data_IF_670069535760
#
_entry.id   IF_670069535760
#
_cell.length_a   1.000
_cell.length_b   1.000
_cell.length_c   1.000
_cell.angle_alpha   90.00
_cell.angle_beta   90.00
_cell.angle_gamma   90.00
#
_symmetry.space_group_name_H-M   'P 1'
#
loop_
_entity.id
_entity.type
_entity.pdbx_description
1 polymer ?
#
# COMPACT_ATOMS: atom_id res chain seq x y z
N UNK A 1 -41.08 8.57 -0.45
CA UNK A 1 -40.32 8.04 -2.07
C UNK A 1 -39.10 9.07 -1.87
N UNK A 2 -37.81 8.39 -2.62
CA UNK A 2 -36.52 9.00 -2.82
C UNK A 2 -36.86 9.61 -4.34
N UNK A 3 -37.00 10.48 -4.81
CA UNK A 3 -36.68 11.01 -6.18
C UNK A 3 -35.65 10.42 -6.87
N UNK A 4 -35.77 9.34 -7.11
CA UNK A 4 -34.78 8.60 -8.19
C UNK A 4 -34.96 9.07 -9.57
N UNK A 5 -34.95 10.54 -10.28
CA UNK A 5 -34.85 11.05 -11.73
C UNK A 5 -34.92 12.38 -12.20
N UNK A 6 -34.46 13.18 -11.65
CA UNK A 6 -34.61 14.58 -11.77
C UNK A 6 -33.47 14.66 -12.66
N UNK A 7 -32.07 14.56 -12.32
CA UNK A 7 -30.97 15.11 -12.46
C UNK A 7 -29.60 14.25 -12.70
N UNK A 8 -29.23 14.00 -13.61
CA UNK A 8 -28.77 12.94 -14.49
C UNK A 8 -27.08 12.92 -13.36
N UNK A 9 -26.82 14.43 -13.79
CA UNK A 9 -25.16 14.45 -12.71
C UNK A 9 -25.31 14.79 -11.55
N UNK A 10 -26.45 14.65 -10.67
CA UNK A 10 -26.43 14.13 -9.08
C UNK A 10 -26.61 12.38 -9.26
N UNK A 11 -27.03 11.83 -9.69
CA UNK A 11 -26.99 10.19 -9.75
C UNK A 11 -25.63 9.86 -10.19
N UNK A 12 -24.92 10.48 -11.25
CA UNK A 12 -23.30 9.76 -11.24
C UNK A 12 -22.66 10.45 -10.59
N UNK A 13 -22.58 10.89 -9.80
CA UNK A 13 -21.87 11.87 -8.43
C UNK A 13 -22.10 10.57 -7.14
N UNK A 14 -23.81 10.37 -6.94
CA UNK A 14 -23.95 9.51 -5.94
C UNK A 14 -23.59 8.02 -5.79
N UNK A 15 -23.51 7.59 -7.34
CA UNK A 15 -22.97 6.35 -7.40
C UNK A 15 -21.47 6.52 -7.38
N UNK A 16 -20.96 7.20 -7.81
CA UNK A 16 -19.82 7.30 -7.20
C UNK A 16 -19.17 7.20 -5.82
N UNK A 17 -19.62 8.41 -5.20
CA UNK A 17 -19.98 8.73 -3.85
C UNK A 17 -20.23 7.10 -2.86
N UNK A 18 -21.17 6.93 -3.49
CA UNK A 18 -21.63 5.66 -2.68
C UNK A 18 -20.94 4.61 -2.54
N UNK A 19 -19.94 3.85 -3.81
CA UNK A 19 -19.03 3.42 -3.45
C UNK A 19 -17.48 3.83 -2.82
N UNK A 20 -17.62 4.79 -2.98
CA UNK A 20 -16.20 5.61 -1.94
C UNK A 20 -16.41 5.63 -0.18
N UNK A 21 -17.72 5.19 -0.06
CA UNK A 21 -17.96 5.46 1.64
C UNK A 21 -18.67 3.75 1.92
N UNK A 22 -17.92 3.56 3.10
CA UNK A 22 -18.50 2.27 3.87
C UNK A 22 -19.68 2.49 5.01
N UNK A 23 -20.42 1.24 4.87
CA UNK A 23 -21.91 1.05 5.78
C UNK A 23 -20.80 1.04 7.20
N UNK A 24 -20.96 2.00 8.13
CA UNK A 24 -20.25 2.32 9.64
C UNK A 24 -21.41 0.16 10.40
N UNK A 25 -22.67 0.21 9.74
CA UNK A 25 -22.89 -0.79 10.93
C UNK A 25 -22.99 -2.38 10.09
N UNK A 26 -22.51 -2.52 8.94
CA UNK A 26 -22.30 -3.78 8.14
C UNK A 26 -20.73 -4.63 8.16
N UNK A 27 -20.97 -5.42 7.89
CA UNK A 27 -19.56 -6.59 7.25
C UNK A 27 -18.87 -6.33 5.89
N UNK A 28 -17.95 -4.67 5.78
CA UNK A 28 -17.17 -4.37 5.12
C UNK A 28 -17.81 -3.91 3.28
N UNK A 29 -19.15 -3.91 3.88
CA UNK A 29 -20.02 -3.37 2.88
C UNK A 29 -19.90 -1.48 2.20
N UNK A 30 -20.31 -1.18 0.86
CA UNK A 30 -20.28 0.37 0.89
C UNK A 30 -21.88 0.84 1.13
N UNK A 31 -21.67 1.91 0.70
CA UNK A 31 -23.07 2.69 0.92
C UNK A 31 -23.81 2.37 -0.81
N UNK A 32 -23.33 1.65 -1.55
CA UNK A 32 -23.48 1.39 -2.55
C UNK A 32 -24.46 -0.07 -2.67
N UNK A 33 -24.02 -1.03 -1.99
CA UNK A 33 -23.88 -2.41 -1.75
C UNK A 33 -25.30 -2.50 -0.96
N UNK A 34 -25.12 -2.03 0.61
CA UNK A 34 -25.37 -1.84 2.02
C UNK A 34 -27.15 -1.47 1.98
N UNK A 35 -28.37 -2.44 2.34
CA UNK A 35 -29.74 -2.23 2.99
C UNK A 35 -29.53 -1.68 4.24
N UNK A 36 -28.96 -1.08 5.38
CA UNK A 36 -29.03 -0.80 6.34
C UNK A 36 -29.81 0.98 6.44
N UNK A 37 -30.44 0.52 7.50
CA UNK A 37 -31.03 1.84 7.78
C UNK A 37 -30.35 2.95 7.88
N UNK A 38 -29.15 2.75 8.44
CA UNK A 38 -27.95 3.90 8.75
C UNK A 38 -27.95 4.34 7.45
N UNK A 39 -27.24 3.19 6.53
CA UNK A 39 -27.11 3.58 4.66
C UNK A 39 -27.81 4.18 3.91
N UNK A 40 -29.07 4.12 4.36
CA UNK A 40 -30.17 4.88 3.67
C UNK A 40 -30.10 6.21 4.22
N UNK A 41 -30.14 6.69 5.28
CA UNK A 41 -29.84 8.25 6.08
C UNK A 41 -28.71 8.48 5.29
N UNK A 42 -27.52 7.73 5.46
CA UNK A 42 -26.48 9.13 5.02
C UNK A 42 -26.64 9.14 3.36
N UNK A 43 -26.85 7.97 2.04
CA UNK A 43 -27.70 8.67 0.99
C UNK A 43 -28.18 9.52 0.60
N UNK A 44 -29.41 10.05 1.86
CA UNK A 44 -30.61 10.68 1.51
C UNK A 44 -28.98 12.32 2.07
N UNK A 45 -28.30 12.51 2.84
CA UNK A 45 -27.66 13.72 3.66
C UNK A 45 -26.77 13.64 2.44
N UNK A 46 -25.70 12.76 1.64
CA UNK A 46 -25.27 12.58 0.71
C UNK A 46 -25.66 12.89 -0.47
N UNK A 47 -26.64 12.78 -0.48
CA UNK A 47 -28.05 13.58 -1.87
C UNK A 47 -28.14 15.00 -1.63
N UNK A 48 -28.70 15.42 -0.57
CA UNK A 48 -28.85 16.57 0.05
C UNK A 48 -27.19 17.79 -0.45
N UNK A 49 -26.44 17.07 -0.04
CA UNK A 49 -24.86 17.95 0.16
C UNK A 49 -24.24 17.71 -1.59
N UNK A 50 -24.43 17.13 -2.55
CA UNK A 50 -24.33 17.11 -3.84
C UNK A 50 -25.34 18.06 -4.45
N UNK A 51 -26.36 18.55 -4.11
CA UNK A 51 -27.67 19.12 -4.56
C UNK A 51 -27.54 20.42 -4.20
N UNK A 52 -26.69 20.70 -3.16
CA UNK A 52 -26.05 21.89 -2.64
C UNK A 52 -24.87 22.49 -2.99
N UNK A 53 -24.70 21.57 -4.08
CA UNK A 53 -23.51 21.87 -4.78
C UNK A 53 -21.87 21.61 -4.20
N UNK A 54 -21.85 20.96 -3.33
CA UNK A 54 -20.66 20.70 -2.47
C UNK A 54 -19.67 19.72 -3.26
N UNK A 55 -18.36 19.58 -3.33
CA UNK A 55 -17.50 18.86 -4.19
C UNK A 55 -17.26 17.62 -3.41
N UNK A 56 -16.75 16.38 -4.10
CA UNK A 56 -16.46 15.37 -3.35
C UNK A 56 -15.76 15.29 -2.09
N UNK A 57 -14.56 16.30 -2.15
CA UNK A 57 -13.71 16.02 -1.08
C UNK A 57 -14.78 16.86 -0.14
N UNK A 58 -15.21 18.22 0.06
CA UNK A 58 -16.21 18.54 1.17
C UNK A 58 -17.15 17.46 1.69
N UNK A 59 -17.57 16.98 0.37
CA UNK A 59 -18.55 15.90 1.45
C UNK A 59 -17.52 14.60 2.34
N UNK A 60 -16.85 14.49 1.71
CA UNK A 60 -16.45 13.35 2.72
C UNK A 60 -15.67 13.98 3.73
N UNK A 61 -14.97 14.98 3.59
CA UNK A 61 -14.35 15.92 4.63
C UNK A 61 -15.74 15.81 5.79
N UNK A 62 -16.86 16.10 5.35
CA UNK A 62 -17.79 16.41 6.15
C UNK A 62 -17.97 15.30 6.95
N UNK A 63 -18.24 14.25 6.27
CA UNK A 63 -18.74 13.10 6.80
C UNK A 63 -17.93 12.38 7.60
N UNK A 64 -16.15 12.99 7.46
CA UNK A 64 -15.48 12.60 8.21
C UNK A 64 -15.22 13.04 9.56
N UNK A 65 -15.52 14.30 9.20
CA UNK A 65 -15.92 15.29 10.67
C UNK A 65 -17.30 14.56 11.87
N UNK A 66 -18.02 14.04 11.14
CA UNK A 66 -19.34 13.59 12.14
C UNK A 66 -19.22 11.96 12.85
N UNK A 67 -18.54 11.39 11.45
CA UNK A 67 -18.87 9.72 11.50
C UNK A 67 -17.24 9.04 11.83
N UNK A 68 -16.35 9.75 11.51
CA UNK A 68 -14.98 9.37 11.31
C UNK A 68 -14.09 8.80 10.08
N UNK A 69 -13.22 8.79 9.87
CA UNK A 69 -12.18 8.41 9.19
C UNK A 69 -12.66 6.90 8.68
N UNK A 70 -13.65 6.23 9.02
CA UNK A 70 -13.85 4.74 8.92
C UNK A 70 -14.96 4.47 8.41
N UNK A 71 -15.72 6.02 7.52
CA UNK A 71 -17.01 6.51 6.88
C UNK A 71 -16.44 6.05 5.35
N UNK A 72 -15.06 6.17 5.42
CA UNK A 72 -14.43 6.37 3.78
C UNK A 72 -13.99 4.68 3.64
N UNK A 73 -14.13 3.83 2.73
CA UNK A 73 -14.25 2.69 2.16
C UNK A 73 -12.24 2.57 1.93
N UNK A 74 -12.01 3.63 1.31
CA UNK A 74 -10.62 3.70 0.77
C UNK A 74 -9.80 4.84 1.94
N UNK A 75 -9.35 4.33 2.81
CA UNK A 75 -8.32 5.82 3.77
C UNK A 75 -7.56 6.37 2.92
N UNK A 76 -7.11 7.67 3.14
CA UNK A 76 -6.82 8.71 2.46
C UNK A 76 -5.59 8.35 2.88
N UNK A 77 -4.24 8.64 1.86
CA UNK A 77 -2.47 8.85 2.19
C UNK A 77 -2.60 10.00 3.33
N UNK A 78 -2.69 9.79 4.44
CA UNK A 78 -2.43 10.87 5.68
C UNK A 78 -1.14 10.32 5.94
N UNK A 79 -0.33 11.53 6.88
CA UNK A 79 1.01 11.59 7.51
C UNK A 79 1.11 10.16 8.30
N UNK A 80 -0.62 9.96 9.22
CA UNK A 80 -0.27 8.82 10.39
C UNK A 80 -0.75 7.77 9.57
N UNK A 81 -1.18 7.85 8.24
CA UNK A 81 -1.34 6.07 7.65
C UNK A 81 0.08 6.03 6.66
N UNK A 82 1.03 6.80 6.17
CA UNK A 82 2.17 6.85 5.55
C UNK A 82 2.75 4.93 6.37
N UNK A 83 3.06 4.93 7.69
CA UNK A 83 3.87 3.36 7.74
C UNK A 83 3.21 2.65 7.44
N UNK A 84 1.56 2.54 6.91
CA UNK A 84 1.36 1.00 6.51
C UNK A 84 1.40 1.52 5.06
N UNK A 85 1.50 2.61 3.96
CA UNK A 85 1.03 2.52 2.92
C UNK A 85 2.77 2.18 2.15
N UNK A 86 4.16 3.27 2.73
CA UNK A 86 5.64 2.92 2.43
C UNK A 86 6.04 1.62 3.39
N UNK A 87 5.81 0.83 4.49
CA UNK A 87 6.82 0.30 5.31
C UNK A 87 7.04 -1.64 4.67
N UNK A 88 5.50 -1.63 3.48
CA UNK A 88 6.51 -2.89 2.59
C UNK A 88 7.60 -2.09 1.78
N UNK A 89 7.83 -1.37 1.23
CA UNK A 89 8.77 -0.80 0.53
C UNK A 89 9.73 -0.34 1.19
N UNK A 90 9.74 0.05 2.67
CA UNK A 90 11.08 0.17 3.73
C UNK A 90 11.44 -1.33 3.48
N UNK A 91 10.63 -1.80 4.29
CA UNK A 91 11.76 -3.39 4.59
C UNK A 91 11.81 -4.34 3.40
N UNK A 92 11.36 -3.72 2.39
CA UNK A 92 12.07 -4.57 0.94
C UNK A 92 13.20 -4.05 0.77
N UNK A 93 13.78 -2.27 0.19
CA UNK A 93 14.12 -1.84 -0.09
C UNK A 93 15.77 -2.11 1.27
N UNK A 94 15.37 -2.11 2.59
CA UNK A 94 16.31 -2.44 3.72
C UNK A 94 16.69 -4.00 3.40
N UNK A 95 15.98 -4.85 2.86
CA UNK A 95 16.50 -6.43 2.81
C UNK A 95 17.12 -6.07 1.81
N UNK A 96 17.16 -5.64 0.42
CA UNK A 96 17.94 -5.21 -0.77
C UNK A 96 19.13 -4.76 -0.49
N UNK A 97 19.16 -3.78 0.63
CA UNK A 97 20.49 -3.33 0.58
C UNK A 97 21.47 -3.97 1.89
N UNK A 98 20.68 -4.83 2.35
CA UNK A 98 21.27 -6.07 3.31
C UNK A 98 22.16 -7.14 2.80
N UNK A 99 21.18 -7.08 1.41
CA UNK A 99 21.97 -8.23 0.87
C UNK A 99 23.00 -7.90 -0.28
N UNK A 100 23.02 -6.57 -0.74
CA UNK A 100 23.94 -6.10 -1.71
C UNK A 100 25.27 -6.32 -0.19
N UNK A 101 24.91 -4.91 0.70
CA UNK A 101 26.37 -4.90 1.56
C UNK A 101 26.88 -6.61 1.91
N UNK A 102 26.24 -7.76 2.11
CA UNK A 102 26.76 -8.98 2.38
C UNK A 102 27.62 -9.17 0.96
N UNK A 103 26.94 -9.34 -0.28
CA UNK A 103 27.54 -10.08 -1.50
C UNK A 103 28.63 -9.09 -1.64
N UNK A 104 28.74 -7.81 -1.30
CA UNK A 104 30.07 -7.30 -1.88
C UNK A 104 31.57 -7.07 -0.46
N UNK A 105 30.90 -7.54 0.54
CA UNK A 105 32.14 -7.93 1.83
C UNK A 105 32.21 -9.22 1.02
N UNK A 106 31.15 -10.10 0.35
CA UNK A 106 31.53 -11.71 0.81
C UNK A 106 32.86 -11.59 -0.63
N UNK A 107 32.57 -10.37 -1.90
CA UNK A 107 33.34 -10.48 -3.28
C UNK A 107 34.89 -10.58 -2.44
N UNK A 108 35.15 -9.12 -1.50
CA UNK A 108 36.54 -8.57 -0.98
C UNK A 108 37.42 -9.48 -0.68
N UNK A 109 36.37 -11.02 0.11
CA UNK A 109 37.36 -11.90 0.84
C UNK A 109 37.43 -12.89 -0.23
N UNK A 110 36.89 -13.07 -1.29
CA UNK A 110 37.23 -14.49 -1.88
C UNK A 110 38.36 -13.66 -3.43
N UNK A 111 38.77 -12.21 -3.15
CA UNK A 111 39.74 -11.75 -4.00
C UNK A 111 40.75 -12.36 -3.02
N UNK A 112 40.77 -12.24 -1.58
CA UNK A 112 41.72 -12.67 -0.41
C UNK A 112 42.39 -13.94 -0.67
N UNK A 113 41.47 -14.44 -0.60
CA UNK A 113 40.59 -16.17 -0.65
C UNK A 113 41.49 -16.52 -2.18
N UNK A 114 41.80 -16.01 -3.07
CA UNK A 114 42.48 -16.17 -4.31
C UNK A 114 44.05 -16.35 -4.11
N UNK A 115 44.58 -17.83 -3.87
CA UNK A 115 46.06 -17.86 -4.14
C UNK A 115 46.47 -16.98 -4.78
N UNK A 116 47.66 -16.55 -4.66
CA UNK A 116 48.81 -15.72 -5.14
C UNK A 116 49.81 -16.68 -6.40
N UNK A 117 49.94 -16.49 -7.52
CA UNK A 117 50.50 -17.59 -8.88
C UNK A 117 51.81 -18.15 -7.74
N UNK A 118 52.29 -17.43 -6.45
CA UNK A 118 53.64 -17.86 -6.15
C UNK A 118 53.40 -19.12 -5.19
N UNK A 119 51.48 -18.86 -4.53
CA UNK A 119 50.86 -19.86 -3.67
C UNK A 119 50.38 -21.04 -4.76
N UNK A 120 49.79 -20.86 -5.86
CA UNK A 120 49.76 -21.95 -6.67
C UNK A 120 50.76 -22.87 -7.28
N UNK A 121 52.07 -21.68 -7.32
CA UNK A 121 53.33 -22.82 -7.50
C UNK A 121 53.51 -23.44 -6.79
N UNK A 122 53.90 -23.01 -5.67
CA UNK A 122 54.07 -23.97 -4.19
C UNK A 122 53.25 -24.91 -3.89
N UNK A 123 52.10 -25.45 -4.08
CA UNK A 123 51.17 -26.21 -3.69
C UNK A 123 51.82 -26.82 -4.85
N UNK A 124 51.37 -26.98 -6.51
CA UNK A 124 52.14 -27.63 -7.30
C UNK A 124 53.02 -28.20 -7.17
N UNK A 125 54.18 -27.69 -6.94
CA UNK A 125 55.52 -28.28 -6.54
C UNK A 125 55.06 -29.96 -5.33
N UNK A 126 54.95 -28.66 -4.45
CA UNK A 126 54.06 -29.86 -2.93
C UNK A 126 53.28 -31.67 -3.31
N UNK A 127 52.39 -31.42 -4.56
CA UNK A 127 51.71 -32.21 -5.01
C UNK A 127 52.39 -33.09 -6.27
N UNK A 128 53.45 -32.74 -6.98
CA UNK A 128 53.68 -33.51 -7.97
C UNK A 128 54.95 -34.50 -7.68
N UNK A 129 54.06 -35.61 -8.12
CA UNK A 129 54.31 -37.13 -7.27
C UNK A 129 56.13 -37.34 -7.83
N UNK A 130 56.21 -36.36 -8.92
CA UNK A 130 57.87 -36.75 -9.45
C UNK A 130 59.52 -36.08 -8.23
N UNK A 131 58.86 -35.50 -7.50
CA UNK A 131 59.82 -34.65 -6.35
C UNK A 131 59.66 -35.55 -4.88
N UNK A 132 58.88 -36.59 -4.52
CA UNK A 132 58.61 -37.44 -3.74
C UNK A 132 59.99 -38.90 -3.92
N UNK A 133 60.72 -39.01 -3.61
CA UNK A 133 61.62 -40.13 -4.15
C UNK A 133 60.97 -41.58 -3.19
#
# INVERSE_FOLDING_TARGET
AVEVGEEPWVEARMLHLSEELRCLVCQNETLASSRAELANDLRVEVRGLVKAGKTDTEIKQYLVARYGDFVLYRPEVKPVTWLLWFGPFAVLLGGIGMVWLYMRERQKQTEQTRLSEAQLARADHLLNPADHP
#
